data_IF_067234722709
#
_entry.id   IF_067234722709
#
_cell.length_a   1.000
_cell.length_b   1.000
_cell.length_c   1.000
_cell.angle_alpha   90.00
_cell.angle_beta   90.00
_cell.angle_gamma   90.00
#
_symmetry.space_group_name_H-M   'P 1'
#
loop_
_entity.id
_entity.type
_entity.pdbx_description
1 polymer ?
#
# COMPACT_ATOMS: atom_id res chain seq x y z
N UNK A 1 6.94 -12.04 29.44
CA UNK A 1 7.06 -11.87 27.89
C UNK A 1 5.86 -11.75 26.90
N UNK A 2 5.82 -10.97 26.03
CA UNK A 2 4.86 -10.54 25.03
C UNK A 2 4.62 -11.90 24.10
N UNK A 3 3.24 -11.92 24.52
CA UNK A 3 2.57 -13.08 24.17
C UNK A 3 2.44 -12.87 22.14
N UNK A 4 3.35 -13.27 21.60
CA UNK A 4 3.14 -13.24 20.51
C UNK A 4 2.30 -14.13 19.69
N UNK A 5 1.92 -13.98 18.04
CA UNK A 5 0.78 -14.58 17.21
C UNK A 5 1.58 -15.29 16.09
N UNK A 6 2.65 -16.65 16.29
CA UNK A 6 3.62 -17.09 15.57
C UNK A 6 2.46 -17.40 14.13
N UNK A 7 3.27 -17.24 12.93
CA UNK A 7 3.12 -18.07 11.88
C UNK A 7 3.40 -19.64 11.62
N UNK A 8 2.03 -20.28 11.33
CA UNK A 8 1.84 -21.93 11.12
C UNK A 8 2.98 -22.03 9.98
N UNK A 9 3.74 -21.32 8.91
CA UNK A 9 3.99 -21.49 7.75
C UNK A 9 5.46 -20.87 8.14
N UNK A 10 5.91 -20.10 8.59
CA UNK A 10 6.76 -19.23 8.45
C UNK A 10 7.84 -19.23 9.38
N UNK A 11 7.09 -19.26 10.71
CA UNK A 11 7.15 -19.35 11.94
C UNK A 11 7.08 -17.83 12.48
N UNK A 12 7.43 -16.73 11.78
CA UNK A 12 7.57 -15.35 11.94
C UNK A 12 6.44 -15.20 13.43
N UNK A 13 7.03 -14.13 14.16
CA UNK A 13 6.38 -13.86 15.12
C UNK A 13 5.24 -12.60 14.70
N UNK A 14 3.96 -12.09 15.26
CA UNK A 14 3.58 -11.23 15.37
C UNK A 14 2.52 -10.50 16.35
N UNK A 15 2.76 -9.31 16.79
CA UNK A 15 2.23 -9.12 17.56
C UNK A 15 0.53 -8.77 18.18
N UNK A 16 0.16 -9.33 17.42
CA UNK A 16 -1.24 -8.85 17.09
C UNK A 16 -2.22 -10.18 16.05
N UNK A 17 -3.66 -10.68 16.26
CA UNK A 17 -3.73 -11.06 15.75
C UNK A 17 -4.16 -11.18 14.53
N UNK A 18 -4.36 -9.86 14.23
CA UNK A 18 -4.61 -9.30 12.94
C UNK A 18 -3.85 -8.98 12.07
N UNK A 19 -2.57 -8.72 12.48
CA UNK A 19 -1.43 -8.57 11.65
C UNK A 19 -1.01 -9.96 11.60
N UNK A 20 -1.02 -10.74 12.34
CA UNK A 20 -0.87 -12.57 11.55
C UNK A 20 -2.09 -12.78 10.34
N UNK A 21 -3.16 -12.77 10.63
CA UNK A 21 -4.35 -12.41 9.60
C UNK A 21 -3.33 -12.07 8.15
N UNK A 22 -3.43 -10.73 8.13
CA UNK A 22 -3.33 -10.43 7.35
C UNK A 22 -1.62 -10.36 6.51
N UNK A 23 -1.19 -11.40 7.71
CA UNK A 23 0.42 -11.65 6.77
C UNK A 23 0.28 -13.41 5.92
N UNK A 24 -0.79 -14.13 7.04
CA UNK A 24 -0.87 -15.12 6.23
C UNK A 24 -1.84 -15.38 4.57
N UNK A 25 -2.49 -13.90 4.30
CA UNK A 25 -2.27 -13.53 2.91
C UNK A 25 -1.55 -13.65 1.90
N UNK A 26 -0.27 -13.72 2.44
CA UNK A 26 1.37 -13.91 1.48
C UNK A 26 1.35 -15.26 1.04
N UNK A 27 0.48 -16.55 2.18
CA UNK A 27 1.09 -17.91 2.28
C UNK A 27 -0.03 -18.31 0.96
N UNK A 28 -1.33 -17.64 0.49
CA UNK A 28 -2.16 -17.83 0.01
C UNK A 28 -2.22 -16.70 -1.34
N UNK A 29 -1.60 -17.99 -2.84
CA UNK A 29 -1.68 -17.02 -4.24
C UNK A 29 -3.18 -16.60 -4.40
N UNK A 30 -3.53 -16.26 -3.86
CA UNK A 30 -4.88 -15.10 -4.12
C UNK A 30 -4.95 -14.06 -3.57
N UNK A 31 -5.05 -12.89 -4.78
CA UNK A 31 -5.46 -11.35 -4.52
C UNK A 31 -6.74 -11.37 -4.10
N UNK A 32 -7.46 -11.00 -3.61
CA UNK A 32 -8.52 -11.37 -3.60
C UNK A 32 -9.16 -9.36 -2.91
N UNK A 33 -8.44 -8.53 -3.70
CA UNK A 33 -8.71 -7.27 -3.94
C UNK A 33 -8.24 -6.69 -5.59
N UNK A 34 -8.75 -7.19 -6.29
CA UNK A 34 -9.09 -6.99 -7.88
C UNK A 34 -8.74 -4.87 -7.79
N UNK A 35 -7.94 -4.79 -8.84
CA UNK A 35 -8.33 -3.12 -9.27
C UNK A 35 -9.40 -2.29 -9.91
N UNK A 36 -10.04 -1.82 -9.31
CA UNK A 36 -11.77 -1.44 -10.46
C UNK A 36 -11.72 -1.03 -11.32
N UNK A 37 -10.33 -0.07 -11.65
CA UNK A 37 -10.43 0.31 -12.82
C UNK A 37 -10.28 -0.62 -14.23
N UNK A 38 -10.91 0.08 -15.16
CA UNK A 38 -10.96 -0.77 -16.56
C UNK A 38 -9.76 -0.45 -17.07
N UNK A 39 -9.17 -1.91 -18.01
CA UNK A 39 -7.68 -1.93 -18.31
C UNK A 39 -6.38 -2.05 -17.10
N UNK A 40 -6.89 -2.11 -15.90
CA UNK A 40 -5.78 -2.20 -14.56
C UNK A 40 -6.12 -3.60 -14.21
N UNK A 41 -5.06 -4.31 -14.78
CA UNK A 41 -5.23 -6.34 -13.81
C UNK A 41 -4.80 -6.32 -12.62
N UNK A 42 -4.06 -5.79 -12.14
CA UNK A 42 -3.74 -5.51 -10.65
C UNK A 42 -4.28 -6.24 -9.56
N UNK A 43 -3.68 -7.15 -8.80
CA UNK A 43 -4.88 -7.45 -7.94
C UNK A 43 -3.42 -7.60 -6.72
N UNK A 44 -4.31 -7.36 -4.93
CA UNK A 44 -3.66 -6.87 -4.17
C UNK A 44 -3.68 -7.88 -3.09
N UNK A 45 -2.96 -8.19 -1.96
CA UNK A 45 -3.17 -9.18 -0.95
C UNK A 45 -4.05 -8.48 0.19
N UNK A 46 -3.80 -7.13 0.16
CA UNK A 46 -4.73 -6.58 1.21
C UNK A 46 -4.85 -5.41 0.27
N UNK A 47 -6.48 -4.34 1.22
CA UNK A 47 -7.25 -3.58 0.89
C UNK A 47 -6.40 -2.26 0.59
N UNK A 48 -5.34 -1.92 1.61
CA UNK A 48 -4.48 -0.66 2.08
C UNK A 48 -3.64 -0.54 0.74
N UNK A 49 -3.02 -2.27 0.20
CA UNK A 49 -2.36 -1.92 -0.88
C UNK A 49 -3.16 -1.83 -2.05
N UNK A 50 -4.22 -1.98 -1.92
CA UNK A 50 -5.28 -1.72 -3.37
C UNK A 50 -5.35 -0.40 -3.33
N UNK A 51 -5.97 0.35 -2.12
CA UNK A 51 -6.04 1.87 -2.08
C UNK A 51 -4.98 2.90 -2.42
N UNK A 52 -3.89 2.20 -1.98
CA UNK A 52 -2.36 3.08 -2.37
C UNK A 52 -2.40 2.98 -3.86
N UNK A 53 -2.52 1.94 -4.36
CA UNK A 53 -2.30 2.02 -5.80
C UNK A 53 -3.11 2.72 -6.85
N UNK A 54 -4.40 2.62 -6.37
CA UNK A 54 -5.33 3.70 -6.76
C UNK A 54 -5.01 5.04 -6.71
N UNK A 55 -4.37 5.16 -5.49
CA UNK A 55 -4.39 6.66 -4.97
C UNK A 55 -2.78 7.45 -6.00
N UNK A 56 -2.52 6.14 -6.64
CA UNK A 56 -1.19 6.74 -6.67
C UNK A 56 -0.96 6.41 -8.52
N UNK A 57 -1.60 5.71 -9.12
CA UNK A 57 -1.87 5.30 -10.68
C UNK A 57 -3.27 5.36 -11.35
N UNK A 58 -4.53 5.88 -10.33
CA UNK A 58 -5.84 6.11 -11.27
C UNK A 58 -6.63 7.40 -10.33
N UNK A 59 -5.79 7.92 -9.12
CA UNK A 59 -6.21 8.84 -8.78
C UNK A 59 -6.60 10.58 -9.85
N UNK A 60 -7.56 10.80 -10.50
CA UNK A 60 -8.31 12.17 -10.58
C UNK A 60 -7.67 13.03 -10.26
N UNK A 61 -7.59 12.97 -9.25
CA UNK A 61 -7.01 14.05 -7.96
C UNK A 61 -5.88 14.16 -7.33
N UNK A 62 -4.96 15.02 -7.97
CA UNK A 62 -3.69 15.38 -7.60
C UNK A 62 -3.64 16.13 -5.54
N UNK A 63 -3.79 15.51 -4.71
CA UNK A 63 -4.07 15.54 -3.31
C UNK A 63 -2.69 16.48 -2.98
N UNK A 64 -1.64 15.69 -3.44
CA UNK A 64 -0.49 16.35 -2.80
C UNK A 64 0.34 17.26 -3.71
N UNK A 65 0.06 18.73 -3.63
CA UNK A 65 0.85 19.49 -4.63
C UNK A 65 2.48 19.79 -3.57
N UNK A 66 3.24 20.04 -4.72
CA UNK A 66 4.84 20.30 -4.53
C UNK A 66 4.74 21.72 -3.87
N UNK A 67 5.34 22.13 -2.67
CA UNK A 67 5.29 23.22 -1.83
C UNK A 67 6.21 23.97 -2.63
N UNK A 68 7.54 24.14 -3.66
CA UNK A 68 8.40 24.55 -3.71
C UNK A 68 7.98 25.15 -5.60
N UNK A 69 6.99 25.56 -5.13
CA UNK A 69 6.88 26.42 -6.32
C UNK A 69 6.54 25.71 -8.01
N UNK A 70 6.95 24.48 -8.43
CA UNK A 70 6.85 23.94 -9.47
C UNK A 70 5.63 23.64 -10.20
N UNK A 71 4.48 23.21 -8.91
CA UNK A 71 2.61 23.46 -9.36
C UNK A 71 2.82 21.67 -9.74
N UNK A 72 3.77 21.23 -9.95
CA UNK A 72 3.53 19.58 -9.69
C UNK A 72 2.77 18.86 -8.67
N UNK A 73 1.49 18.36 -9.03
CA UNK A 73 1.08 17.75 -8.09
C UNK A 73 1.26 15.84 -7.99
N UNK A 74 0.63 14.99 -6.86
CA UNK A 74 0.94 13.91 -6.90
C UNK A 74 -0.51 13.31 -5.94
N UNK A 75 -0.98 12.40 -6.32
CA UNK A 75 -1.94 11.33 -5.86
C UNK A 75 -1.34 10.78 -4.54
N UNK A 76 -0.15 10.79 -3.67
CA UNK A 76 0.20 10.01 -2.56
C UNK A 76 1.53 11.06 -2.10
N UNK A 77 1.26 11.50 -0.54
CA UNK A 77 2.75 11.95 0.21
C UNK A 77 3.69 11.64 0.01
N UNK A 78 3.82 10.17 0.33
CA UNK A 78 5.61 9.67 -0.09
C UNK A 78 6.12 9.82 -1.00
N UNK A 79 5.11 10.24 -2.49
CA UNK A 79 5.75 10.06 -4.04
C UNK A 79 6.30 11.91 -3.83
N UNK A 80 5.42 12.94 -3.67
CA UNK A 80 5.75 14.34 -3.47
C UNK A 80 6.70 14.66 -2.34
N UNK A 81 7.23 14.35 -1.26
CA UNK A 81 8.32 14.09 -0.06
C UNK A 81 8.99 13.80 -0.70
N UNK A 82 8.95 12.47 -1.68
CA UNK A 82 10.36 12.28 -2.18
C UNK A 82 11.17 13.06 -3.19
N UNK A 83 9.93 13.49 -4.41
CA UNK A 83 10.30 14.95 -4.98
C UNK A 83 11.07 15.40 -4.51
N UNK A 84 10.28 16.47 -3.28
CA UNK A 84 10.99 17.18 -2.66
C UNK A 84 12.64 16.85 -2.33
N UNK A 85 13.03 16.07 -1.56
CA UNK A 85 13.97 14.93 -0.97
C UNK A 85 15.21 14.61 -2.56
N UNK A 86 14.40 14.63 -3.51
CA UNK A 86 15.21 14.76 -5.16
C UNK A 86 15.79 16.21 -5.21
N UNK A 87 15.21 17.04 -4.46
CA UNK A 87 15.56 18.42 -4.99
C UNK A 87 14.17 19.20 -5.87
N UNK A 88 13.12 18.37 -5.85
CA UNK A 88 12.23 19.04 -6.70
C UNK A 88 12.73 18.06 -8.00
#
# INVERSE_FOLDING_TARGET
EPKSFPCQICTKPFPTRTQLKSHMAIHVDNFPFPCPYTGCDLHFKRKHDLRRHVDAKHALVKKYLCSGGCGEGFGRRDQMLRHLKRGH
#
